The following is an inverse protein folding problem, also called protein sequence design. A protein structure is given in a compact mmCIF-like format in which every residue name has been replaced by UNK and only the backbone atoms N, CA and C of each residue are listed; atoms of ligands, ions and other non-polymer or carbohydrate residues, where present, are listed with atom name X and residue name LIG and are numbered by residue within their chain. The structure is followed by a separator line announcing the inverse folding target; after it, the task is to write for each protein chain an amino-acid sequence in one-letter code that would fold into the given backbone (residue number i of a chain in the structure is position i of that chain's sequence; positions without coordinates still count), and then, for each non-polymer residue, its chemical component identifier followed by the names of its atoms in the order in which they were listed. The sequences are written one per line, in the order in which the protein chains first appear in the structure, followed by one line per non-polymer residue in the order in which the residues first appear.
data_IF_032100146752
#
_entry.id   IF_032100146752
#
_cell.length_a   1.000
_cell.length_b   1.000
_cell.length_c   1.000
_cell.angle_alpha   90.00
_cell.angle_beta   90.00
_cell.angle_gamma   90.00
#
_symmetry.space_group_name_H-M   'P 1'
#
loop_
_entity.id
_entity.type
_entity.pdbx_description
1 polymer ?
#
# COMPACT_ATOMS: atom_id res chain seq x y z
N UNK A 1 -61.38 -14.89 8.34
CA UNK A 1 -60.11 -14.25 7.63
C UNK A 1 -58.88 -14.51 8.07
N UNK A 2 -57.90 -15.70 7.20
CA UNK A 2 -56.65 -16.12 8.17
C UNK A 2 -55.75 -14.97 8.74
N UNK A 3 -55.18 -15.28 9.69
CA UNK A 3 -54.41 -14.31 10.18
C UNK A 3 -52.96 -14.40 9.95
N UNK A 4 -52.32 -13.67 8.86
CA UNK A 4 -51.26 -13.70 8.59
C UNK A 4 -50.30 -13.32 9.65
N UNK A 5 -49.26 -14.41 10.25
CA UNK A 5 -48.22 -13.79 11.11
C UNK A 5 -46.84 -13.46 9.56
N UNK A 6 -45.91 -12.40 10.28
CA UNK A 6 -44.99 -11.96 9.92
C UNK A 6 -43.90 -12.96 9.40
N UNK A 7 -44.17 -13.79 8.52
CA UNK A 7 -43.40 -14.84 7.52
C UNK A 7 -41.75 -14.78 8.03
N UNK A 8 -41.16 -15.67 6.80
CA UNK A 8 -39.95 -15.71 6.25
C UNK A 8 -38.99 -14.50 5.89
N UNK A 9 -39.44 -13.51 5.56
CA UNK A 9 -39.17 -12.33 5.35
C UNK A 9 -38.86 -11.48 6.37
N UNK A 10 -39.75 -11.15 7.32
CA UNK A 10 -39.50 -10.60 8.84
C UNK A 10 -38.12 -10.92 9.06
N UNK A 11 -38.18 -12.68 9.33
CA UNK A 11 -37.22 -12.91 10.35
C UNK A 11 -35.64 -12.92 9.40
N UNK A 12 -35.38 -13.03 8.17
CA UNK A 12 -34.68 -12.73 6.85
C UNK A 12 -33.70 -11.49 6.86
N UNK A 13 -34.55 -10.11 7.43
CA UNK A 13 -34.58 -8.36 7.81
C UNK A 13 -33.74 -8.80 8.82
N UNK A 14 -34.70 -9.50 9.51
CA UNK A 14 -33.42 -9.23 11.25
C UNK A 14 -32.25 -10.16 11.37
N UNK A 15 -32.13 -11.54 10.62
CA UNK A 15 -31.15 -11.86 10.84
C UNK A 15 -30.00 -11.13 9.99
N UNK A 16 -30.24 -10.73 9.13
CA UNK A 16 -29.43 -9.84 7.75
C UNK A 16 -28.82 -8.41 9.05
N UNK A 17 -29.48 -7.92 9.88
CA UNK A 17 -28.72 -7.28 10.67
C UNK A 17 -28.59 -7.49 11.60
N UNK A 18 -28.50 -8.67 12.55
CA UNK A 18 -27.95 -9.22 13.34
C UNK A 18 -26.68 -10.20 12.78
N UNK A 19 -26.28 -10.31 11.18
CA UNK A 19 -25.13 -10.87 10.80
C UNK A 19 -24.41 -9.87 10.44
N UNK A 20 -24.78 -8.26 10.41
CA UNK A 20 -23.83 -7.52 10.14
C UNK A 20 -23.18 -6.86 11.49
N UNK A 21 -24.35 -7.18 12.74
CA UNK A 21 -23.64 -6.93 14.43
C UNK A 21 -22.44 -7.94 14.61
N UNK A 22 -22.58 -9.06 14.68
CA UNK A 22 -21.69 -10.13 14.64
C UNK A 22 -20.76 -9.62 15.39
N UNK A 23 -20.19 -9.70 16.71
CA UNK A 23 -19.07 -9.43 17.39
C UNK A 23 -18.91 -8.27 18.35
N UNK A 24 -20.10 -7.82 18.11
CA UNK A 24 -20.49 -6.60 18.97
C UNK A 24 -20.17 -7.02 20.40
N UNK A 25 -19.96 -6.07 21.35
CA UNK A 25 -20.53 -6.41 23.03
C UNK A 25 -22.03 -6.18 23.64
N UNK A 26 -21.98 -7.29 23.99
CA UNK A 26 -23.01 -7.90 25.00
C UNK A 26 -24.59 -8.03 24.01
N UNK A 27 -25.75 -7.05 24.69
CA UNK A 27 -26.53 -7.17 24.30
C UNK A 27 -26.76 -7.14 22.39
N UNK A 28 -25.79 -6.20 22.04
CA UNK A 28 -25.81 -5.46 20.95
C UNK A 28 -25.64 -6.44 19.70
N UNK A 29 -25.13 -7.55 20.00
CA UNK A 29 -24.93 -8.65 18.66
C UNK A 29 -26.23 -9.61 19.00
N UNK A 30 -27.33 -9.63 19.80
CA UNK A 30 -28.44 -10.67 20.06
C UNK A 30 -29.90 -9.87 20.00
N UNK A 31 -29.98 -8.80 20.37
CA UNK A 31 -30.96 -7.64 20.26
C UNK A 31 -31.55 -6.89 19.40
N UNK A 32 -32.28 -6.98 18.29
CA UNK A 32 -32.45 -6.51 17.26
C UNK A 32 -32.90 -4.96 16.63
N UNK A 33 -33.17 -4.80 18.16
CA UNK A 33 -33.12 -3.17 18.37
C UNK A 33 -32.10 -2.38 18.81
N UNK A 34 -31.23 -2.94 19.70
CA UNK A 34 -29.83 -2.44 19.89
C UNK A 34 -28.75 -2.85 18.95
N UNK A 35 -29.27 -3.50 17.85
CA UNK A 35 -28.33 -4.64 17.00
C UNK A 35 -28.43 -3.13 16.03
N UNK A 36 -29.39 -3.04 15.68
CA UNK A 36 -29.77 -1.69 14.28
C UNK A 36 -29.50 -0.54 14.56
N UNK A 37 -29.52 -0.10 15.71
CA UNK A 37 -28.97 1.29 16.30
C UNK A 37 -27.61 1.59 16.53
N UNK A 38 -26.28 0.35 17.43
CA UNK A 38 -25.20 0.64 16.94
C UNK A 38 -24.80 0.77 15.38
N UNK A 39 -25.53 -0.46 14.27
CA UNK A 39 -25.14 -0.33 13.16
C UNK A 39 -24.64 0.77 12.39
N UNK A 40 -26.22 1.79 13.00
CA UNK A 40 -26.79 3.16 12.24
C UNK A 40 -25.17 4.01 12.79
N UNK A 41 -25.25 4.17 14.09
CA UNK A 41 -23.87 5.20 14.75
C UNK A 41 -22.43 4.31 13.90
N UNK A 42 -22.19 3.10 14.28
CA UNK A 42 -20.61 2.29 13.29
C UNK A 42 -20.59 3.04 12.29
N UNK A 43 -22.15 3.05 11.10
CA UNK A 43 -21.86 3.77 9.86
C UNK A 43 -21.49 5.02 9.61
N UNK A 44 -21.87 5.76 10.65
CA UNK A 44 -21.47 7.03 10.42
C UNK A 44 -20.02 7.41 10.95
N UNK A 45 -19.84 6.55 12.00
CA UNK A 45 -18.27 6.57 12.64
C UNK A 45 -17.29 6.19 11.92
N UNK A 46 -17.86 5.13 11.24
CA UNK A 46 -16.64 4.87 10.01
C UNK A 46 -16.60 5.49 9.01
N UNK A 47 -17.74 6.45 8.42
CA UNK A 47 -17.63 7.74 7.45
C UNK A 47 -16.70 8.36 7.41
N UNK A 48 -16.73 9.16 9.11
CA UNK A 48 -15.71 9.96 9.70
C UNK A 48 -14.61 9.71 10.17
N UNK A 49 -13.96 8.30 10.52
CA UNK A 49 -13.05 8.44 10.93
C UNK A 49 -11.90 7.59 9.28
N UNK A 50 -12.43 7.52 8.59
CA UNK A 50 -12.05 7.14 6.74
C UNK A 50 -11.37 8.76 6.73
N UNK A 51 -12.03 9.51 7.11
CA UNK A 51 -11.32 11.31 6.79
C UNK A 51 -10.37 11.40 7.51
N UNK A 52 -10.70 10.54 9.13
CA UNK A 52 -9.55 11.54 10.19
C UNK A 52 -8.28 10.56 9.61
N UNK A 53 -8.19 9.18 9.57
CA UNK A 53 -7.20 8.08 9.14
C UNK A 53 -6.05 9.14 8.55
N UNK A 54 -6.50 9.66 7.33
CA UNK A 54 -5.45 10.40 6.82
C UNK A 54 -4.58 11.45 7.98
N UNK A 55 -4.84 11.66 8.88
CA UNK A 55 -4.81 12.76 9.80
C UNK A 55 -3.40 12.30 10.97
N UNK A 56 -4.42 10.95 10.92
CA UNK A 56 -3.56 10.32 12.08
C UNK A 56 -2.72 9.40 11.50
N UNK A 57 -2.49 8.59 10.16
CA UNK A 57 -1.20 8.52 9.72
C UNK A 57 -0.28 9.69 9.77
N UNK A 58 -0.10 10.54 9.63
CA UNK A 58 0.67 11.85 8.72
C UNK A 58 1.00 11.81 10.61
N UNK A 59 0.43 11.87 11.39
CA UNK A 59 0.90 12.45 12.78
C UNK A 59 2.04 11.18 13.31
N UNK A 60 1.69 9.90 13.06
CA UNK A 60 2.26 8.76 13.19
C UNK A 60 3.52 9.18 11.64
N UNK A 61 3.81 9.18 10.94
CA UNK A 61 4.74 9.44 9.91
C UNK A 61 6.27 10.77 10.76
N UNK A 62 5.21 12.07 10.82
CA UNK A 62 5.65 13.20 11.66
C UNK A 62 6.89 12.32 12.92
N UNK A 63 5.79 11.75 13.76
CA UNK A 63 6.55 11.40 14.83
C UNK A 63 7.57 10.70 15.00
N UNK A 64 7.64 9.56 13.72
CA UNK A 64 8.92 8.62 13.42
C UNK A 64 9.98 9.47 12.93
N UNK A 65 9.54 10.29 11.86
CA UNK A 65 10.75 11.15 11.13
C UNK A 65 11.37 12.00 12.65
N UNK A 66 10.40 12.83 13.16
CA UNK A 66 11.10 13.54 14.26
C UNK A 66 12.22 12.89 15.43
N UNK A 67 11.57 11.88 14.99
CA UNK A 67 12.42 10.57 16.18
C UNK A 67 14.01 10.28 15.20
N UNK A 68 14.11 10.18 14.52
CA UNK A 68 15.46 9.84 13.43
C UNK A 68 16.34 10.83 13.10
N UNK A 69 15.06 12.48 12.95
CA UNK A 69 15.82 13.67 13.19
C UNK A 69 16.89 14.06 14.23
N UNK A 70 15.93 13.47 15.70
CA UNK A 70 16.48 13.75 16.56
C UNK A 70 18.04 13.28 16.99
N UNK A 71 18.42 12.07 16.60
CA UNK A 71 19.23 10.94 15.94
C UNK A 71 20.44 11.65 15.98
N UNK A 72 20.14 12.62 14.52
CA UNK A 72 20.95 13.13 13.79
C UNK A 72 20.98 14.49 13.91
N UNK A 73 20.94 15.04 15.11
CA UNK A 73 20.99 16.17 15.90
C UNK A 73 20.32 17.72 14.97
N UNK A 74 19.47 17.16 14.08
CA UNK A 74 18.74 18.07 13.92
C UNK A 74 16.92 17.87 13.73
N UNK A 75 16.11 19.34 13.85
CA UNK A 75 15.13 19.69 14.11
C UNK A 75 14.07 19.22 12.89
N UNK A 76 13.11 18.34 12.95
CA UNK A 76 12.15 18.08 12.04
C UNK A 76 11.83 19.24 11.16
N UNK A 77 11.69 20.26 11.37
CA UNK A 77 11.33 21.64 11.09
C UNK A 77 12.36 21.97 9.79
N UNK A 78 13.48 22.10 10.46
CA UNK A 78 14.99 22.61 9.64
C UNK A 78 14.88 21.50 8.37
N UNK A 79 14.70 20.04 9.17
CA UNK A 79 15.27 18.85 8.34
C UNK A 79 14.34 19.00 6.90
N UNK A 80 12.81 19.85 7.03
CA UNK A 80 11.97 19.58 5.99
C UNK A 80 12.34 20.66 5.16
N UNK A 81 12.64 21.74 5.73
CA UNK A 81 13.00 23.26 5.04
C UNK A 81 14.43 22.87 4.32
N UNK A 82 15.40 22.19 4.86
CA UNK A 82 16.44 21.37 4.33
C UNK A 82 16.51 21.13 2.99
N UNK A 83 15.37 20.43 2.99
CA UNK A 83 14.54 18.84 1.80
C UNK A 83 14.24 19.70 0.85
N UNK A 84 13.48 21.07 0.86
CA UNK A 84 13.15 21.75 0.23
C UNK A 84 13.53 23.02 -0.14
N UNK A 85 14.55 23.33 -0.01
CA UNK A 85 16.03 23.89 -0.44
C UNK A 85 16.72 23.38 -1.63
N UNK A 86 17.04 22.13 -1.11
CA UNK A 86 17.73 21.00 -2.21
C UNK A 86 16.87 20.55 -3.34
N UNK A 87 15.37 20.91 -3.58
CA UNK A 87 14.14 20.56 -4.24
C UNK A 87 14.14 19.41 -4.50
N UNK A 88 14.24 18.46 -3.18
CA UNK A 88 13.97 17.54 -2.78
C UNK A 88 12.39 16.80 -2.39
N UNK A 89 11.92 16.57 -3.18
CA UNK A 89 10.51 16.31 -3.01
C UNK A 89 9.32 15.15 -2.20
N UNK A 90 10.15 14.51 -1.07
CA UNK A 90 9.83 13.24 -0.88
C UNK A 90 8.58 13.36 -0.30
N UNK A 91 7.93 12.16 0.22
CA UNK A 91 6.26 11.74 0.93
C UNK A 91 6.88 11.30 1.90
N UNK A 92 5.90 12.16 3.36
CA UNK A 92 6.62 11.76 4.70
C UNK A 92 6.09 10.04 4.89
N UNK A 93 5.45 9.72 4.46
CA UNK A 93 5.03 8.30 4.24
C UNK A 93 6.52 7.57 4.03
N UNK A 94 7.09 7.54 2.88
CA UNK A 94 8.59 7.34 2.66
C UNK A 94 9.57 7.28 3.03
N UNK A 95 9.70 8.55 4.05
CA UNK A 95 10.79 9.32 4.59
C UNK A 95 10.60 8.60 6.01
N UNK A 96 9.11 8.52 6.50
CA UNK A 96 9.18 7.41 7.81
C UNK A 96 9.46 5.66 7.70
N UNK A 97 9.31 5.39 6.21
CA UNK A 97 9.91 3.92 6.27
C UNK A 97 11.14 3.64 5.87
N UNK A 98 11.83 4.67 5.31
CA UNK A 98 13.15 4.89 5.08
C UNK A 98 13.89 5.02 6.36
N UNK A 99 13.29 5.90 7.65
CA UNK A 99 13.85 6.16 8.80
C UNK A 99 13.60 4.76 9.30
N UNK A 100 12.81 3.74 9.29
CA UNK A 100 13.11 2.34 10.21
C UNK A 100 13.91 1.52 9.28
N UNK A 101 13.66 1.47 8.28
CA UNK A 101 14.46 0.79 7.18
C UNK A 101 15.66 0.49 6.92
N UNK A 102 16.47 1.71 6.39
CA UNK A 102 17.59 2.09 6.21
C UNK A 102 17.84 3.05 6.66
N UNK A 103 18.29 3.44 7.49
CA UNK A 103 18.80 4.55 9.07
C UNK A 103 20.05 5.18 8.15
N UNK A 104 20.51 4.34 7.67
CA UNK A 104 22.08 4.92 6.88
C UNK A 104 21.56 5.89 5.61
N UNK A 105 20.62 5.72 4.83
CA UNK A 105 19.93 6.41 3.79
C UNK A 105 19.08 7.45 4.08
N UNK A 106 19.04 7.31 5.51
CA UNK A 106 18.33 8.84 5.96
C UNK A 106 19.23 9.67 6.47
N UNK A 107 20.45 9.41 7.41
CA UNK A 107 21.07 9.69 7.50
C UNK A 107 22.04 10.79 6.52
N UNK A 108 22.21 9.87 4.79
CA UNK A 108 22.53 10.87 3.74
C UNK A 108 21.54 12.31 3.81
N UNK A 109 20.34 11.96 4.23
CA UNK A 109 19.11 12.50 3.30
C UNK A 109 19.33 14.04 4.73
N UNK A 110 19.74 13.60 5.83
CA UNK A 110 19.89 14.90 6.80
C UNK A 110 21.30 15.49 6.42
N UNK A 111 22.13 14.61 5.96
CA UNK A 111 23.40 15.60 5.29
C UNK A 111 23.07 16.26 4.48
N UNK A 112 22.35 16.21 3.09
CA UNK A 112 21.61 16.78 2.38
C UNK A 112 21.37 18.27 2.88
N UNK A 113 20.07 18.09 3.60
CA UNK A 113 19.00 19.16 3.99
C UNK A 113 20.47 19.73 5.18
N UNK A 114 21.19 19.49 5.92
CA UNK A 114 22.21 20.27 6.12
C UNK A 114 23.07 21.06 5.20
N UNK A 115 23.29 20.41 4.07
CA UNK A 115 24.32 21.53 3.43
C UNK A 115 23.52 22.27 2.45
N UNK A 116 22.08 22.18 2.00
CA UNK A 116 21.13 23.20 1.67
C UNK A 116 20.84 23.86 1.92
N UNK A 117 21.23 23.50 3.74
CA UNK A 117 20.02 25.20 4.86
C UNK A 117 21.77 26.11 4.82
N UNK A 118 23.00 25.45 4.49
CA UNK A 118 24.36 25.72 4.48
C UNK A 118 24.37 26.96 3.02
N UNK A 119 23.11 26.58 2.10
CA UNK A 119 23.73 27.18 1.07
C UNK A 119 24.43 26.82 0.33
N UNK A 120 24.37 25.08 0.39
CA UNK A 120 25.21 24.90 -0.59
C UNK A 120 24.61 24.16 -1.28
N UNK A 121 24.31 24.12 -3.40
CA UNK A 121 23.69 23.75 -4.09
C UNK A 121 23.48 22.12 -4.18
N UNK A 122 22.46 21.69 -4.05
CA UNK A 122 22.25 20.25 -4.44
C UNK A 122 22.20 19.57 -5.67
N UNK A 123 23.28 18.91 -6.21
CA UNK A 123 23.53 18.59 -7.43
C UNK A 123 23.16 16.68 -7.66
N UNK A 124 21.66 16.62 -7.93
CA UNK A 124 21.39 15.23 -7.99
C UNK A 124 22.55 14.14 -8.62
N UNK A 125 23.15 13.61 -7.75
CA UNK A 125 23.82 12.50 -8.89
C UNK A 125 22.73 11.93 -10.00
N UNK A 126 22.86 11.60 -11.30
CA UNK A 126 21.99 11.18 -12.49
C UNK A 126 22.51 9.31 -12.57
N UNK A 127 22.89 8.85 -11.64
CA UNK A 127 24.38 7.25 -11.82
C UNK A 127 22.70 6.48 -11.30
N UNK A 128 21.81 6.72 -10.99
CA UNK A 128 20.91 5.80 -10.48
C UNK A 128 19.65 4.71 -11.54
N UNK A 129 19.41 5.70 -12.14
CA UNK A 129 17.98 5.70 -13.10
C UNK A 129 18.27 4.81 -13.96
N UNK A 130 19.59 5.35 -14.98
CA UNK A 130 20.15 4.63 -16.00
C UNK A 130 20.01 3.20 -15.92
N UNK A 131 21.53 2.89 -15.20
CA UNK A 131 21.79 1.30 -14.84
C UNK A 131 20.56 0.79 -14.17
N UNK A 132 19.31 1.10 -13.77
CA UNK A 132 18.48 0.15 -13.47
C UNK A 132 17.23 0.22 -15.06
N UNK A 133 16.99 1.29 -15.59
CA UNK A 133 16.09 1.16 -16.95
C UNK A 133 16.96 0.01 -17.86
N UNK A 134 18.72 -0.24 -17.75
CA UNK A 134 19.55 -1.11 -18.94
C UNK A 134 19.18 -2.79 -18.43
N UNK A 135 19.22 -2.65 -17.00
CA UNK A 135 18.68 -4.30 -16.02
C UNK A 135 17.61 -4.29 -16.63
N UNK A 136 16.56 -3.73 -16.88
CA UNK A 136 15.09 -4.00 -16.92
C UNK A 136 15.42 -4.12 -18.31
N UNK A 137 15.54 -3.70 -19.33
CA UNK A 137 15.41 -3.97 -20.85
C UNK A 137 16.13 -5.15 -21.12
N UNK A 138 17.20 -5.40 -20.55
CA UNK A 138 18.30 -6.58 -20.67
C UNK A 138 17.61 -8.18 -20.12
N UNK A 139 16.77 -7.92 -18.93
CA UNK A 139 15.90 -8.99 -18.74
C UNK A 139 14.80 -9.34 -19.20
N UNK A 140 14.05 -8.05 -20.05
CA UNK A 140 13.06 -7.86 -20.74
C UNK A 140 12.90 -8.98 -21.94
N UNK A 141 14.60 -8.70 -22.60
CA UNK A 141 14.90 -8.95 -24.01
C UNK A 141 15.25 -10.58 -24.24
N UNK A 142 15.54 -10.87 -22.47
CA UNK A 142 16.39 -12.53 -22.38
C UNK A 142 14.72 -13.32 -22.25
N UNK A 143 13.87 -12.94 -21.42
CA UNK A 143 12.74 -13.18 -20.85
C UNK A 143 12.01 -13.94 -22.74
N UNK A 144 12.06 -12.83 -23.49
CA UNK A 144 11.60 -12.71 -25.21
C UNK A 144 12.26 -14.07 -25.86
N UNK A 145 13.48 -13.89 -25.46
CA UNK A 145 14.01 -14.94 -26.63
C UNK A 145 14.19 -16.47 -25.61
N UNK A 146 13.92 -16.59 -24.63
CA UNK A 146 13.56 -17.71 -24.17
C UNK A 146 12.37 -18.49 -24.44
N UNK A 147 11.36 -17.87 -24.00
CA UNK A 147 9.63 -17.80 -24.71
C UNK A 147 9.65 -18.36 -26.39
N UNK A 148 10.15 -17.78 -26.96
CA UNK A 148 10.61 -17.67 -28.63
C UNK A 148 11.05 -19.14 -28.74
N UNK A 149 12.30 -19.60 -27.67
CA UNK A 149 13.11 -20.97 -28.20
C UNK A 149 11.71 -22.46 -27.80
N UNK A 150 11.31 -21.83 -26.61
CA UNK A 150 10.32 -22.59 -26.27
C UNK A 150 9.34 -22.96 -26.60
N UNK A 151 8.59 -22.06 -27.80
CA UNK A 151 7.44 -22.49 -28.30
C UNK A 151 7.49 -22.79 -29.63
N UNK A 152 8.82 -22.71 -30.04
CA UNK A 152 9.82 -23.41 -31.50
C UNK A 152 9.92 -24.88 -31.24
N UNK A 153 10.15 -25.12 -29.85
CA UNK A 153 10.75 -26.94 -29.58
C UNK A 153 9.19 -27.46 -29.24
N UNK A 154 8.37 -26.76 -29.08
CA UNK A 154 6.74 -27.54 -28.75
C UNK A 154 6.67 -28.09 -30.24
N UNK A 155 6.23 -26.58 -31.01
CA UNK A 155 5.89 -26.84 -32.53
C UNK A 155 6.21 -28.43 -33.27
N UNK A 156 7.55 -28.25 -32.89
CA UNK A 156 8.42 -29.18 -33.45
C UNK A 156 8.24 -30.73 -32.70
N UNK A 157 7.86 -30.74 -32.16
CA UNK A 157 6.95 -31.90 -31.38
C UNK A 157 5.81 -32.64 -31.41
N UNK A 158 4.93 -31.47 -31.79
CA UNK A 158 3.68 -32.16 -32.28
C UNK A 158 3.67 -32.55 -34.12
N UNK A 159 4.41 -31.20 -34.92
CA UNK A 159 4.92 -32.36 -36.30
C UNK A 159 5.31 -33.89 -36.65
N UNK A 160 6.02 -34.06 -35.64
CA UNK A 160 6.73 -34.85 -35.18
C UNK A 160 5.93 -36.34 -35.04
N UNK A 161 4.80 -35.90 -33.82
CA UNK A 161 3.98 -36.87 -33.47
C UNK A 161 2.90 -37.28 -34.53
N UNK A 162 2.17 -35.93 -35.47
CA UNK A 162 1.27 -36.96 -36.66
C UNK A 162 1.58 -37.35 -37.73
N UNK A 163 2.86 -37.40 -38.04
CA UNK A 163 3.41 -37.62 -39.19
C UNK A 163 3.69 -39.20 -39.14
N UNK A 164 3.97 -39.34 -37.93
CA UNK A 164 4.20 -40.67 -37.29
C UNK A 164 2.82 -41.74 -37.16
N UNK A 165 1.56 -40.91 -37.32
CA UNK A 165 0.16 -42.18 -36.99
C UNK A 165 -0.79 -42.29 -38.13
N UNK A 166 0.14 -41.58 -39.88
CA UNK A 166 -0.49 -41.64 -40.94
C UNK A 166 0.26 -43.02 -41.58
N UNK A 167 0.98 -43.96 -40.79
CA UNK A 167 2.22 -44.94 -41.64
C UNK A 167 1.99 -46.01 -40.62
N UNK A 168 0.75 -45.91 -40.41
CA UNK A 168 0.44 -47.57 -39.53
C UNK A 168 -0.91 -48.11 -40.18
#
# INVERSE_FOLDING_TARGET
MARVKGGIVARKRRKKILKEASGYFGSKHRLWKTAKEQLLHSGVYAYRDRRQKKRDFRKLWITRINAACRENEISYSKFIDGLNKAGLTVNRKMLSELAIDNPKAFSDLVVIAKDALAGKEYKPAKIALEKKAEKKETKVAAKKTTKTATKKAETAKTTKKTTKKEEK
#
